data_IF_320809705713
#
_entry.id   IF_320809705713
#
_cell.length_a   1.000
_cell.length_b   1.000
_cell.length_c   1.000
_cell.angle_alpha   90.00
_cell.angle_beta   90.00
_cell.angle_gamma   90.00
#
_symmetry.space_group_name_H-M   'P 1'
#
loop_
_entity.id
_entity.type
_entity.pdbx_description
1 polymer ?
#
# COMPACT_ATOMS: atom_id res chain seq x y z
N UNK A 1 -3.57 -23.22 -8.99
CA UNK A 1 -2.09 -23.12 -8.08
C UNK A 1 -2.13 -21.79 -7.41
N UNK A 2 -1.77 -21.62 -6.50
CA UNK A 2 -1.62 -20.09 -5.68
C UNK A 2 -0.71 -19.54 -5.96
N UNK A 3 -0.88 -17.86 -6.05
CA UNK A 3 0.02 -17.26 -6.38
C UNK A 3 0.84 -16.83 -5.21
N UNK A 4 2.30 -16.57 -5.93
CA UNK A 4 3.31 -16.14 -4.87
C UNK A 4 2.75 -15.17 -4.25
N UNK A 5 2.88 -14.74 -2.94
CA UNK A 5 3.34 -13.68 -2.47
C UNK A 5 4.40 -12.67 -2.91
N UNK A 6 4.30 -11.37 -3.39
CA UNK A 6 5.45 -10.59 -3.70
C UNK A 6 5.10 -9.49 -2.89
N UNK A 7 6.70 -9.17 -2.25
CA UNK A 7 6.91 -7.97 -1.26
C UNK A 7 7.33 -6.78 -2.85
N UNK A 8 6.81 -5.78 -2.11
CA UNK A 8 7.81 -4.53 -3.11
C UNK A 8 7.69 -3.73 -2.52
N UNK A 9 9.35 -3.14 -2.03
CA UNK A 9 9.68 -2.22 -1.54
C UNK A 9 9.51 -0.71 -2.26
N UNK A 10 8.90 0.12 -2.26
CA UNK A 10 8.93 1.11 -2.82
C UNK A 10 10.25 2.54 -2.23
N UNK A 11 10.29 2.83 -3.26
CA UNK A 11 11.30 4.29 -2.77
C UNK A 11 10.51 5.29 -1.97
N UNK A 12 11.66 5.91 -1.11
CA UNK A 12 10.82 6.66 -0.45
C UNK A 12 9.49 7.71 -0.67
N UNK A 13 8.47 7.64 -0.13
CA UNK A 13 7.39 8.24 -0.91
C UNK A 13 6.84 7.85 -1.45
N UNK A 14 7.38 6.78 -1.72
CA UNK A 14 6.28 5.77 -2.64
C UNK A 14 6.01 5.95 -4.14
N UNK A 15 6.54 7.07 -5.24
CA UNK A 15 6.12 7.79 -6.46
C UNK A 15 5.58 7.13 -7.49
N UNK A 16 6.10 5.49 -7.62
CA UNK A 16 5.25 4.98 -8.34
C UNK A 16 3.64 4.38 -8.00
N UNK A 17 3.59 3.96 -6.90
CA UNK A 17 2.30 3.41 -6.19
C UNK A 17 1.77 5.19 -6.40
N UNK A 18 2.33 6.52 -5.80
CA UNK A 18 1.33 7.69 -5.50
C UNK A 18 1.04 8.22 -6.89
N UNK A 19 1.84 7.77 -8.03
CA UNK A 19 1.26 8.84 -9.23
C UNK A 19 0.83 7.97 -10.27
N UNK A 20 1.36 6.54 -10.14
CA UNK A 20 0.86 6.06 -11.57
C UNK A 20 0.43 4.29 -10.75
N UNK A 21 -0.14 4.38 -10.08
CA UNK A 21 -0.78 3.37 -9.01
C UNK A 21 0.29 1.91 -9.31
N UNK A 22 1.57 1.87 -9.47
CA UNK A 22 2.42 0.73 -9.79
C UNK A 22 2.21 -0.36 -8.71
N UNK A 23 1.98 -1.80 -9.25
CA UNK A 23 2.50 -2.93 -7.95
C UNK A 23 3.76 -3.69 -8.56
N UNK A 24 3.69 -5.02 -8.17
CA UNK A 24 4.77 -5.73 -8.69
C UNK A 24 5.34 -5.58 -10.09
N UNK A 25 6.37 -5.45 -9.84
CA UNK A 25 7.13 -5.41 -11.57
C UNK A 25 7.15 -3.88 -11.97
N UNK A 26 6.58 -3.36 -11.26
CA UNK A 26 6.47 -1.40 -11.85
C UNK A 26 5.29 -1.47 -12.84
N UNK A 27 4.41 -1.76 -12.46
CA UNK A 27 3.52 -2.32 -13.72
C UNK A 27 2.03 -1.53 -13.33
N UNK A 28 1.43 -0.80 -13.51
CA UNK A 28 0.19 -0.30 -13.36
C UNK A 28 -0.99 -1.40 -12.85
N UNK A 29 -1.13 -1.75 -11.68
CA UNK A 29 -2.03 -2.24 -11.18
C UNK A 29 -3.05 -1.60 -10.22
N UNK A 30 -3.67 -0.34 -10.38
CA UNK A 30 -4.47 0.56 -9.79
C UNK A 30 -3.91 0.63 -8.43
N UNK A 31 -2.63 0.81 -7.15
CA UNK A 31 -2.36 0.58 -6.63
C UNK A 31 -3.30 1.49 -5.33
N UNK A 32 -3.55 2.82 -6.07
CA UNK A 32 -4.32 3.61 -4.87
C UNK A 32 -6.05 3.65 -4.81
N UNK A 33 -6.77 2.75 -5.85
CA UNK A 33 -7.49 2.20 -5.19
C UNK A 33 -7.64 1.05 -4.46
N UNK A 34 -6.78 -0.04 -4.70
CA UNK A 34 -6.70 -1.31 -3.74
C UNK A 34 -6.02 -0.72 -2.61
N UNK A 35 -5.46 0.54 -2.56
CA UNK A 35 -4.81 0.51 -1.17
C UNK A 35 -6.09 1.36 -0.28
N UNK A 36 -6.79 1.99 -0.87
CA UNK A 36 -8.36 2.66 -0.36
C UNK A 36 -9.10 1.61 0.07
N UNK A 37 -9.29 0.85 -1.17
CA UNK A 37 -10.06 -0.25 -0.45
C UNK A 37 -9.78 -1.18 1.09
N UNK A 38 -8.16 -1.42 0.84
CA UNK A 38 -7.67 -2.43 2.05
C UNK A 38 -7.32 -1.16 2.85
N UNK A 39 -7.75 0.07 3.29
CA UNK A 39 -7.90 0.89 4.28
C UNK A 39 -9.36 0.64 5.25
N UNK A 40 -9.75 0.75 4.12
CA UNK A 40 -11.68 0.72 4.47
C UNK A 40 -11.54 -0.49 4.67
N UNK A 41 -11.38 -1.19 4.16
CA UNK A 41 -11.30 -2.62 4.85
C UNK A 41 -11.37 -2.86 6.38
N UNK A 42 -9.99 -2.77 6.39
CA UNK A 42 -8.89 -3.27 7.83
C UNK A 42 -8.45 -1.81 8.60
N UNK A 43 -8.89 -0.81 8.63
CA UNK A 43 -9.04 0.60 9.26
C UNK A 43 -10.34 0.87 9.72
N UNK A 44 -11.51 0.17 10.24
CA UNK A 44 -12.77 0.85 10.46
C UNK A 44 -12.82 2.07 11.63
N UNK A 45 -11.53 2.42 12.17
CA UNK A 45 -11.36 3.49 13.33
C UNK A 45 -11.19 4.94 12.10
N UNK A 46 -10.48 4.15 10.64
CA UNK A 46 -10.57 5.56 10.52
C UNK A 46 -11.46 5.89 9.41
N UNK A 47 -11.78 7.01 9.41
CA UNK A 47 -12.65 7.72 7.90
C UNK A 47 -11.84 6.92 6.32
N UNK A 48 -12.86 6.78 5.44
CA UNK A 48 -12.70 6.59 4.40
C UNK A 48 -11.54 7.55 3.69
N UNK A 49 -10.53 6.93 3.23
CA UNK A 49 -9.73 8.15 2.81
C UNK A 49 -9.74 8.59 1.30
N UNK A 50 -9.60 9.77 1.01
CA UNK A 50 -9.57 10.64 -0.82
C UNK A 50 -8.51 9.89 -1.25
N UNK A 51 -7.74 9.49 -2.66
CA UNK A 51 -7.00 9.47 -3.10
C UNK A 51 -5.67 10.51 -2.91
N UNK A 52 -6.40 11.82 -2.69
CA UNK A 52 -5.37 12.97 -2.48
C UNK A 52 -4.38 12.67 -1.39
N UNK A 53 -5.81 12.08 -0.06
CA UNK A 53 -5.39 11.73 1.31
C UNK A 53 -4.23 10.62 1.43
N UNK A 54 -4.57 9.75 0.64
CA UNK A 54 -3.84 8.74 0.67
C UNK A 54 -2.18 9.16 -0.13
N UNK A 55 -2.38 9.52 -1.10
CA UNK A 55 -1.32 10.22 -1.81
C UNK A 55 -0.11 11.17 -0.79
N UNK A 56 -0.73 11.92 -0.05
CA UNK A 56 -0.35 13.22 0.69
C UNK A 56 0.52 11.86 2.03
N UNK A 57 -0.58 10.84 2.56
CA UNK A 57 0.08 9.75 3.45
C UNK A 57 1.14 9.37 2.57
N UNK A 58 1.76 8.65 1.27
CA UNK A 58 2.37 7.80 1.09
C UNK A 58 3.70 8.96 0.52
N UNK A 59 3.58 10.29 0.46
CA UNK A 59 4.76 11.28 0.01
C UNK A 59 5.24 11.72 1.65
N UNK A 60 4.61 11.59 2.56
CA UNK A 60 5.13 11.57 4.05
C UNK A 60 5.80 10.46 4.48
N UNK A 61 5.73 9.45 3.89
CA UNK A 61 6.12 8.03 4.50
C UNK A 61 7.89 7.98 3.84
N UNK A 62 8.56 7.98 5.40
CA UNK A 62 10.29 7.08 4.56
C UNK A 62 10.09 5.76 4.25
N UNK A 63 9.22 4.85 4.56
CA UNK A 63 9.24 3.56 4.28
C UNK A 63 7.67 3.03 3.63
N UNK A 64 7.76 2.62 3.05
CA UNK A 64 6.56 1.94 2.14
C UNK A 64 6.69 0.78 1.69
N UNK A 65 5.84 -0.52 1.96
CA UNK A 65 5.89 -1.75 1.34
C UNK A 65 4.34 -2.03 1.09
N UNK A 66 4.60 -2.95 0.30
CA UNK A 66 2.87 -3.38 -0.20
C UNK A 66 3.38 -4.87 -1.07
N UNK A 67 2.53 -5.43 -0.37
CA UNK A 67 2.35 -7.06 -0.71
C UNK A 67 1.50 -7.10 -1.34
N UNK A 68 1.81 -8.64 -2.20
CA UNK A 68 0.95 -8.28 -3.23
C UNK A 68 0.69 -10.26 -3.32
N UNK A 69 -0.63 -10.68 -4.39
CA UNK A 69 -1.18 -11.95 -4.35
C UNK A 69 -1.34 -11.62 -5.96
N UNK A 70 -0.55 -11.79 -6.59
CA UNK A 70 -0.81 -11.42 -8.38
C UNK A 70 -0.97 -10.00 -8.43
N UNK A 71 -2.46 -10.07 -8.70
CA UNK A 71 -2.86 -8.54 -8.83
C UNK A 71 -3.65 -7.91 -7.23
N UNK A 72 -3.82 -8.66 -6.81
CA UNK A 72 -4.50 -8.37 -5.42
C UNK A 72 -3.22 -7.93 -5.05
N UNK A 73 -3.58 -6.70 -3.77
CA UNK A 73 -3.14 -5.93 -2.74
C UNK A 73 -3.45 -6.76 -1.79
N UNK A 74 -2.50 -7.64 -0.99
CA UNK A 74 -3.13 -7.88 0.38
C UNK A 74 -2.60 -7.63 1.49
N UNK A 75 -1.01 -6.58 1.44
CA UNK A 75 -0.21 -6.09 2.52
C UNK A 75 0.09 -4.57 2.24
N UNK A 76 -0.06 -3.57 3.47
CA UNK A 76 0.51 -2.16 3.16
C UNK A 76 1.17 -2.34 4.56
N UNK A 77 2.71 -1.46 4.67
CA UNK A 77 2.81 -0.87 5.73
C UNK A 77 3.50 -0.02 4.92
N UNK A 78 3.76 1.07 6.19
CA UNK A 78 4.42 2.68 5.81
C UNK A 78 5.15 3.08 7.40
N UNK A 79 6.23 3.44 7.20
CA UNK A 79 6.55 4.14 8.32
C UNK A 79 7.42 5.78 8.00
N UNK A 80 7.52 6.29 9.42
CA UNK A 80 7.79 7.76 8.87
C UNK A 80 9.25 7.49 9.49
N UNK A 81 9.74 8.64 9.31
CA UNK A 81 11.48 9.11 9.58
C UNK A 81 12.00 8.73 10.88
N UNK A 82 11.51 8.72 11.70
CA UNK A 82 12.15 8.15 13.13
C UNK A 82 11.80 6.65 13.27
N UNK A 83 11.44 5.75 11.74
CA UNK A 83 11.16 4.31 11.91
C UNK A 83 10.08 3.94 12.29
N UNK A 84 9.28 4.36 12.67
CA UNK A 84 8.28 4.00 13.64
C UNK A 84 7.08 3.45 12.78
N UNK A 85 6.71 2.06 12.50
CA UNK A 85 5.50 2.00 11.54
C UNK A 85 4.11 2.50 11.51
N UNK A 86 3.82 3.33 11.11
CA UNK A 86 2.12 4.06 11.68
C UNK A 86 1.04 3.55 10.90
N UNK A 87 1.40 2.62 9.76
CA UNK A 87 0.10 1.55 9.13
C UNK A 87 0.55 -0.05 8.72
N UNK A 88 -0.16 -0.73 9.48
CA UNK A 88 0.60 -2.09 8.95
C UNK A 88 -1.01 -2.62 8.54
N UNK A 89 -1.38 -2.68 6.97
CA UNK A 89 -2.41 -3.48 6.99
C UNK A 89 -2.28 -5.01 6.61
N UNK A 90 -3.21 -6.47 6.81
CA UNK A 90 -2.60 -7.39 6.30
C UNK A 90 -4.56 -7.96 5.86
N UNK A 91 -4.48 -8.37 4.70
CA UNK A 91 -5.63 -8.85 4.26
C UNK A 91 -5.52 -10.50 3.81
N UNK A 92 -4.17 -11.19 3.98
CA UNK A 92 -3.88 -12.35 3.11
C UNK A 92 -4.89 -13.55 3.72
N UNK A 93 -5.34 -13.58 4.37
CA UNK A 93 -6.63 -14.61 4.90
C UNK A 93 -5.33 -15.97 5.57
N UNK A 94 -5.95 -16.62 5.32
CA UNK A 94 -5.21 -17.82 6.23
C UNK A 94 -5.96 -18.92 4.95
#
# INVERSE_FOLDING_TARGET
MAAHLRLVHHAKGAPGLRLLGSGPGLMPSRGLLKLQRLFHKHAFWAQQRSFAQLRRMLAGSSVVVSLWRGKRLVGFGRASSDGIYRAVLWDGGV
#
